data_IF_246833484734
#
_entry.id   IF_246833484734
#
_cell.length_a   1.000
_cell.length_b   1.000
_cell.length_c   1.000
_cell.angle_alpha   90.00
_cell.angle_beta   90.00
_cell.angle_gamma   90.00
#
_symmetry.space_group_name_H-M   'P 1'
#
loop_
_entity.id
_entity.type
_entity.pdbx_description
1 polymer ?
#
# COMPACT_ATOMS: atom_id res chain seq x y z
N UNK A 1 28.98 -10.78 -6.12
CA UNK A 1 29.16 -9.36 -5.69
C UNK A 1 27.58 -9.05 -6.17
N UNK A 2 26.12 -9.34 -5.61
CA UNK A 2 24.77 -9.03 -6.31
C UNK A 2 24.79 -7.59 -5.18
N UNK A 3 24.91 -6.58 -5.49
CA UNK A 3 24.63 -5.68 -4.74
C UNK A 3 24.40 -4.28 -5.54
N UNK A 4 23.55 -4.02 -6.26
CA UNK A 4 22.72 -3.28 -7.16
C UNK A 4 21.83 -2.57 -7.26
N UNK A 5 20.46 -3.60 -6.11
CA UNK A 5 19.09 -3.53 -6.32
C UNK A 5 18.71 -2.75 -4.93
N UNK A 6 19.24 -1.37 -4.84
CA UNK A 6 18.58 -0.73 -3.25
C UNK A 6 17.68 0.12 -3.88
N UNK A 7 16.28 0.09 -3.94
CA UNK A 7 15.72 1.19 -4.42
C UNK A 7 15.75 2.70 -3.91
N UNK A 8 15.66 3.80 -4.92
CA UNK A 8 15.44 4.88 -4.53
C UNK A 8 14.38 5.29 -4.08
N UNK A 9 14.31 5.80 -2.34
CA UNK A 9 12.69 5.48 -2.26
C UNK A 9 12.07 6.39 -3.00
N UNK A 10 10.67 6.37 -3.26
CA UNK A 10 9.76 6.89 -4.42
C UNK A 10 9.90 8.09 -3.77
N UNK A 11 10.15 9.57 -3.82
CA UNK A 11 10.39 11.04 -4.06
C UNK A 11 8.75 11.42 -4.18
N UNK A 12 7.99 10.82 -4.47
CA UNK A 12 6.37 11.60 -4.91
C UNK A 12 5.90 9.53 -4.38
N UNK A 13 4.67 10.13 -3.55
CA UNK A 13 3.63 8.97 -3.07
C UNK A 13 2.53 9.37 -3.05
N UNK A 14 1.87 8.65 -3.48
CA UNK A 14 -0.09 9.07 -3.83
C UNK A 14 -0.77 7.97 -3.02
N UNK A 15 -1.26 8.72 -2.29
CA UNK A 15 -2.61 7.79 -0.99
C UNK A 15 -3.40 7.61 -2.20
N UNK A 16 -3.95 6.60 -2.85
CA UNK A 16 -5.28 6.18 -3.81
C UNK A 16 -6.61 5.52 -2.54
N UNK A 17 -7.81 6.59 -2.76
CA UNK A 17 -9.02 5.89 -1.65
C UNK A 17 -9.84 5.40 -2.26
N UNK A 18 -9.87 4.71 -3.89
CA UNK A 18 -10.59 4.27 -4.48
C UNK A 18 -9.48 3.27 -5.57
N UNK A 19 -9.99 1.76 -5.32
CA UNK A 19 -9.71 0.97 -6.07
C UNK A 19 -9.92 1.08 -8.00
N UNK A 20 -10.92 1.65 -8.16
CA UNK A 20 -11.18 1.97 -9.48
C UNK A 20 -10.10 3.45 -10.18
N UNK A 21 -9.47 4.01 -8.94
CA UNK A 21 -8.50 4.79 -9.66
C UNK A 21 -7.32 4.86 -10.18
N UNK A 22 -6.93 3.21 -10.01
CA UNK A 22 -5.28 3.07 -9.83
C UNK A 22 -5.04 2.62 -11.39
N UNK A 23 -5.86 2.19 -11.78
CA UNK A 23 -5.48 2.40 -13.72
C UNK A 23 -5.64 3.73 -14.41
N UNK A 24 -5.93 4.64 -13.79
CA UNK A 24 -5.57 5.91 -14.50
C UNK A 24 -4.48 6.45 -13.58
N UNK A 25 -4.15 6.60 -12.54
CA UNK A 25 -3.17 6.84 -11.76
C UNK A 25 -1.76 5.95 -12.41
N UNK A 26 -1.85 4.99 -12.57
CA UNK A 26 -0.80 4.18 -13.51
C UNK A 26 -0.54 4.49 -14.63
N UNK A 27 -1.41 5.30 -15.06
CA UNK A 27 -1.13 5.60 -16.67
C UNK A 27 -1.11 7.04 -16.79
N UNK A 28 -1.58 8.26 -16.06
CA UNK A 28 -0.79 9.36 -15.65
C UNK A 28 0.29 9.47 -14.80
N UNK A 29 0.99 8.64 -14.24
CA UNK A 29 2.02 8.74 -12.88
C UNK A 29 2.38 7.66 -12.77
N UNK A 30 2.90 6.79 -13.67
CA UNK A 30 3.48 5.32 -13.71
C UNK A 30 5.32 5.04 -12.54
N UNK A 31 5.85 6.49 -12.60
CA UNK A 31 6.96 6.63 -11.14
C UNK A 31 6.68 6.45 -9.97
N UNK A 32 5.02 7.34 -9.72
CA UNK A 32 4.62 7.19 -8.22
C UNK A 32 4.43 6.28 -7.59
N UNK A 33 5.01 5.96 -6.37
CA UNK A 33 4.74 4.97 -5.54
C UNK A 33 2.99 5.15 -4.94
N UNK A 34 1.96 3.89 -5.25
CA UNK A 34 0.54 4.39 -4.74
C UNK A 34 0.36 3.31 -3.88
N UNK A 35 -0.11 4.23 -2.92
CA UNK A 35 -0.69 3.28 -1.42
C UNK A 35 -2.09 3.47 -0.81
N UNK A 36 -2.63 2.41 -0.88
CA UNK A 36 -4.25 2.38 -0.30
C UNK A 36 -4.44 3.45 0.98
N UNK A 37 -5.56 3.78 1.31
CA UNK A 37 -5.32 4.27 2.86
C UNK A 37 -5.72 3.25 3.42
N UNK A 38 -5.83 3.10 4.56
CA UNK A 38 -5.86 2.09 5.46
C UNK A 38 -7.32 1.66 5.75
N UNK A 39 -7.91 2.53 5.64
CA UNK A 39 -9.43 2.47 5.96
C UNK A 39 -10.19 1.66 4.84
N UNK A 40 -9.55 2.48 3.56
CA UNK A 40 -10.31 1.40 2.13
C UNK A 40 -9.98 0.26 2.28
N UNK A 41 -8.21 0.13 2.25
CA UNK A 41 -8.19 -1.81 2.77
C UNK A 41 -8.81 -2.76 3.51
N UNK A 42 -9.18 -1.93 4.96
CA UNK A 42 -9.93 -2.59 5.83
C UNK A 42 -11.43 -1.92 5.42
N UNK A 43 -12.07 -1.45 4.51
CA UNK A 43 -13.54 -1.79 4.32
C UNK A 43 -13.39 -2.86 3.06
N UNK A 44 -12.40 -3.24 2.42
CA UNK A 44 -12.80 -4.55 1.47
C UNK A 44 -12.15 -5.75 2.13
N UNK A 45 -10.96 -5.78 3.03
CA UNK A 45 -10.61 -6.74 3.55
C UNK A 45 -11.51 -7.36 4.68
N UNK A 46 -12.70 -6.20 5.44
CA UNK A 46 -13.68 -6.99 6.20
C UNK A 46 -14.67 -7.76 5.42
N UNK A 47 -14.98 -7.61 4.28
CA UNK A 47 -15.83 -7.86 3.24
C UNK A 47 -15.98 -9.67 3.39
N UNK A 48 -14.73 -10.20 2.85
CA UNK A 48 -14.36 -11.44 2.26
C UNK A 48 -13.48 -11.78 4.07
N UNK A 49 -12.89 -11.53 4.99
CA UNK A 49 -12.42 -12.02 5.70
C UNK A 49 -12.48 -10.90 7.59
N UNK A 50 -14.24 -11.55 8.01
CA UNK A 50 -14.09 -11.11 9.24
C UNK A 50 -13.81 -11.62 10.39
N UNK A 51 -13.51 -10.78 11.49
CA UNK A 51 -13.01 -11.42 12.42
C UNK A 51 -11.93 -10.10 12.89
N UNK A 52 -11.84 -10.17 14.31
CA UNK A 52 -10.78 -9.53 15.33
C UNK A 52 -9.61 -9.89 15.30
N UNK A 53 -9.12 -11.43 15.46
CA UNK A 53 -7.83 -11.68 15.40
C UNK A 53 -7.33 -10.82 13.72
N UNK A 54 -7.90 -10.97 13.03
CA UNK A 54 -7.63 -10.60 11.90
C UNK A 54 -7.31 -9.37 10.87
N UNK A 55 -8.11 -8.55 11.42
CA UNK A 55 -8.18 -7.16 11.38
C UNK A 55 -7.11 -6.66 12.49
N UNK A 56 -6.37 -7.57 13.44
CA UNK A 56 -5.42 -6.76 14.22
C UNK A 56 -3.89 -7.41 13.56
N UNK A 57 -4.10 -8.42 12.71
CA UNK A 57 -2.96 -8.46 11.96
C UNK A 57 -2.80 -7.71 10.78
N UNK A 58 -3.62 -7.50 10.20
CA UNK A 58 -4.17 -6.70 8.94
C UNK A 58 -3.47 -4.97 9.33
N UNK A 59 -3.88 -4.82 10.80
CA UNK A 59 -3.45 -3.20 10.96
C UNK A 59 -1.71 -3.36 11.23
N UNK A 60 -1.10 -4.77 12.06
CA UNK A 60 0.20 -4.42 12.05
C UNK A 60 1.10 -4.62 10.96
N UNK A 61 0.54 -5.12 9.50
CA UNK A 61 1.05 -5.25 8.43
C UNK A 61 0.73 -4.19 7.90
N UNK A 62 -0.43 -3.22 7.78
CA UNK A 62 0.12 -2.26 7.70
C UNK A 62 0.63 -0.60 7.97
N UNK A 63 0.96 -0.84 9.56
CA UNK A 63 1.96 -0.04 9.73
C UNK A 63 3.36 -0.67 9.70
N UNK A 64 3.59 -1.55 9.93
CA UNK A 64 4.78 -2.51 9.30
C UNK A 64 5.63 -1.01 8.70
N UNK A 65 6.56 -0.08 9.03
CA UNK A 65 7.58 0.20 8.27
C UNK A 65 8.76 -0.42 7.65
N UNK A 66 9.54 -0.38 6.76
CA UNK A 66 10.61 -0.92 6.21
C UNK A 66 11.68 -0.33 7.10
N UNK A 67 12.48 -1.30 7.79
CA UNK A 67 13.13 -0.90 8.93
C UNK A 67 14.41 0.38 8.41
N UNK A 68 14.78 0.70 7.30
CA UNK A 68 15.34 1.88 6.28
C UNK A 68 14.83 2.41 5.45
N UNK A 69 14.16 3.86 5.44
CA UNK A 69 14.08 4.65 4.72
C UNK A 69 14.90 5.95 4.41
#
# INVERSE_FOLDING_TARGET
>A
MLQHLAQHPPKHELVCNYTSTLPAIEELLPSVSQRFCVRDLYNNFRKKFPGKKLKKLMWQAANATYPNA
#
